data_IF_890943118568
#
_entry.id   IF_890943118568
#
_cell.length_a   1.000
_cell.length_b   1.000
_cell.length_c   1.000
_cell.angle_alpha   90.00
_cell.angle_beta   90.00
_cell.angle_gamma   90.00
#
_symmetry.space_group_name_H-M   'P 1'
#
loop_
_entity.id
_entity.type
_entity.pdbx_description
1 polymer ?
#
# COMPACT_ATOMS: atom_id res chain seq x y z
N UNK A 1 7.94 -4.23 2.46
CA UNK A 1 9.15 -4.95 3.39
C UNK A 1 7.95 -5.46 4.50
N UNK A 2 8.70 -6.62 5.25
CA UNK A 2 7.65 -7.42 6.11
C UNK A 2 7.01 -6.74 7.22
N UNK A 3 8.22 -5.47 7.84
CA UNK A 3 8.36 -4.71 8.82
C UNK A 3 7.74 -3.19 8.63
N UNK A 4 6.92 -3.24 7.85
CA UNK A 4 6.60 -2.07 7.15
C UNK A 4 5.12 -2.22 6.09
N UNK A 5 4.90 -3.32 5.35
CA UNK A 5 3.69 -2.72 4.78
C UNK A 5 3.33 -3.74 4.42
N UNK A 6 1.99 -4.30 5.58
CA UNK A 6 0.71 -5.06 4.95
C UNK A 6 -0.46 -4.44 5.06
N UNK A 7 -1.49 -4.85 4.86
CA UNK A 7 -3.10 -4.56 4.05
C UNK A 7 -3.21 -3.36 4.92
N UNK A 8 -2.90 -3.68 6.28
CA UNK A 8 -3.58 -2.03 6.87
C UNK A 8 -2.18 -0.77 7.08
N UNK A 9 -1.07 -0.67 6.66
CA UNK A 9 -0.44 0.37 6.51
C UNK A 9 -0.71 0.53 4.67
N UNK A 10 -1.02 -0.34 4.24
CA UNK A 10 -1.42 0.13 2.59
C UNK A 10 -2.81 0.63 2.17
N UNK A 11 -3.55 0.34 3.62
CA UNK A 11 -5.01 1.05 3.19
C UNK A 11 -4.64 2.16 4.09
N UNK A 12 -3.89 2.79 5.12
CA UNK A 12 -3.63 3.91 5.64
C UNK A 12 -2.95 5.06 4.75
N UNK A 13 -2.30 4.59 4.10
CA UNK A 13 -0.96 5.19 2.94
C UNK A 13 -1.62 5.54 1.65
N UNK A 14 -2.64 4.78 1.10
CA UNK A 14 -3.91 5.06 0.39
C UNK A 14 -4.82 5.81 0.50
N UNK A 15 -5.42 5.64 1.49
CA UNK A 15 -6.10 6.74 2.02
C UNK A 15 -5.80 8.48 2.25
N UNK A 16 -4.56 8.56 2.50
CA UNK A 16 -3.66 9.53 2.08
C UNK A 16 -3.37 10.05 1.01
N UNK A 17 -3.46 9.10 0.27
CA UNK A 17 -3.03 9.41 -1.59
C UNK A 17 -1.63 8.62 -1.82
N UNK A 18 -1.40 7.82 -0.87
CA UNK A 18 -0.34 7.48 -1.52
C UNK A 18 -0.39 5.70 -1.86
N UNK A 19 0.67 4.93 -1.92
CA UNK A 19 0.58 3.43 -1.96
C UNK A 19 1.45 2.75 -1.28
N UNK A 20 1.18 1.89 -0.84
CA UNK A 20 1.48 0.31 -0.47
C UNK A 20 1.63 -0.31 -1.15
N UNK A 21 3.19 -0.93 -1.17
CA UNK A 21 3.46 -2.65 -1.72
C UNK A 21 3.40 -3.95 -0.87
N UNK A 22 2.16 -4.66 -0.95
CA UNK A 22 2.51 -5.66 -0.25
C UNK A 22 3.87 -6.65 -0.51
N UNK A 23 4.33 -6.69 1.11
CA UNK A 23 6.02 -7.37 0.84
C UNK A 23 5.39 -8.97 0.42
N UNK A 24 6.49 -9.98 -0.26
CA UNK A 24 6.15 -11.15 -0.50
C UNK A 24 6.70 -12.26 0.47
N UNK A 25 7.34 -12.06 1.50
CA UNK A 25 7.35 -12.78 2.09
C UNK A 25 6.60 -13.24 3.59
N UNK A 26 5.21 -14.11 2.75
CA UNK A 26 4.39 -14.95 3.06
C UNK A 26 3.77 -15.91 1.94
N UNK A 27 2.75 -16.66 2.29
CA UNK A 27 2.40 -17.59 1.12
C UNK A 27 1.73 -16.43 0.12
N UNK A 28 1.47 -17.45 -0.82
CA UNK A 28 0.91 -16.63 -2.41
C UNK A 28 -0.54 -16.09 -1.81
N UNK A 29 -1.07 -16.93 -1.40
CA UNK A 29 -2.83 -16.65 -0.82
C UNK A 29 -2.92 -15.69 0.07
N UNK A 30 -1.79 -15.71 1.54
CA UNK A 30 -1.79 -14.63 2.43
C UNK A 30 -1.23 -13.26 1.41
N UNK A 31 -0.50 -13.23 0.67
CA UNK A 31 -0.08 -11.61 -0.24
C UNK A 31 -1.47 -11.80 -1.15
N UNK A 32 -2.14 -12.10 -1.58
CA UNK A 32 -3.61 -12.27 -2.42
C UNK A 32 -4.17 -11.42 -1.57
N UNK A 33 -4.86 -12.14 -0.28
CA UNK A 33 -5.75 -11.97 0.80
C UNK A 33 -5.47 -10.59 1.31
N UNK A 34 -3.89 -9.82 1.95
CA UNK A 34 -3.59 -8.56 1.90
C UNK A 34 -4.20 -8.09 1.03
N UNK A 35 -3.87 -8.03 -0.28
CA UNK A 35 -4.26 -7.17 -1.78
C UNK A 35 -6.19 -6.82 -2.01
N UNK A 36 -6.71 -7.88 -1.47
CA UNK A 36 -7.82 -7.90 -1.14
C UNK A 36 -8.50 -7.61 -0.45
N UNK A 37 -8.00 -6.87 0.92
CA UNK A 37 -8.07 -6.57 2.03
C UNK A 37 -7.89 -5.25 1.91
N UNK A 38 -6.94 -4.29 1.09
CA UNK A 38 -7.02 -3.19 0.75
C UNK A 38 -7.89 -2.61 -0.51
N UNK A 39 -8.25 -3.57 -1.32
CA UNK A 39 -9.24 -3.23 -2.49
C UNK A 39 -10.49 -3.40 -1.96
N UNK A 40 -10.71 -4.16 -1.24
CA UNK A 40 -12.68 -4.33 -0.42
C UNK A 40 -12.33 -3.07 0.50
N UNK A 41 -11.93 -2.45 1.28
CA UNK A 41 -11.56 -1.86 2.43
C UNK A 41 -12.66 -0.71 1.70
N UNK A 42 -12.65 0.06 0.99
CA UNK A 42 -12.83 1.35 0.53
C UNK A 42 -13.83 1.51 -0.85
N UNK A 43 -14.49 0.32 -1.28
CA UNK A 43 -14.87 0.14 -2.45
C UNK A 43 -16.19 1.03 -2.68
N UNK A 44 -16.50 1.56 -1.92
CA UNK A 44 -18.01 2.58 -1.97
C UNK A 44 -19.09 1.57 -2.23
N UNK A 45 -18.65 0.32 -2.66
CA UNK A 45 -20.07 -0.59 -3.03
C UNK A 45 -19.18 -1.80 -2.51
N UNK A 46 -19.48 -2.53 -0.99
CA UNK A 46 -18.85 -3.64 -1.47
C UNK A 46 -19.70 -4.92 -2.17
N UNK A 47 -18.78 -5.03 -2.96
CA UNK A 47 -18.90 -6.21 -4.38
C UNK A 47 -18.87 -7.39 -3.01
N UNK A 48 -19.86 -8.35 -3.48
CA UNK A 48 -19.88 -9.96 -2.84
C UNK A 48 -20.06 -9.45 -0.98
N UNK A 49 -21.17 -8.93 -0.69
CA UNK A 49 -21.33 -8.64 0.56
C UNK A 49 -21.94 -9.81 1.74
N UNK A 50 -21.97 -10.13 2.67
CA UNK A 50 -22.27 -11.25 3.49
C UNK A 50 -23.94 -11.09 3.56
N UNK A 51 -24.04 -12.30 3.27
CA UNK A 51 -25.62 -12.43 2.91
C UNK A 51 -26.41 -13.03 4.32
N UNK A 52 -27.65 -13.32 4.64
CA UNK A 52 -28.43 -14.25 5.38
C UNK A 52 -28.86 -15.07 4.65
N UNK A 53 -29.48 -16.14 4.99
CA UNK A 53 -29.87 -17.10 4.08
C UNK A 53 -31.50 -16.61 4.82
N UNK A 54 -32.83 -16.83 4.20
CA UNK A 54 -33.97 -16.91 4.42
C UNK A 54 -33.95 -18.03 5.34
N UNK A 55 -33.16 -18.75 5.54
CA UNK A 55 -34.18 -20.02 6.31
C UNK A 55 -33.68 -19.49 7.87
N UNK A 56 -32.26 -18.63 8.34
CA UNK A 56 -31.79 -18.25 9.10
C UNK A 56 -32.77 -17.75 10.17
N UNK A 57 -32.51 -18.07 11.83
CA UNK A 57 -33.38 -17.18 12.94
C UNK A 57 -32.53 -15.73 13.18
N UNK A 58 -33.29 -15.04 13.81
CA UNK A 58 -32.86 -13.81 14.46
C UNK A 58 -31.32 -14.32 15.37
N UNK A 59 -31.62 -15.24 16.04
CA UNK A 59 -30.81 -15.59 16.68
C UNK A 59 -29.21 -16.02 15.92
N UNK A 60 -29.50 -16.64 14.69
CA UNK A 60 -28.23 -16.76 13.74
C UNK A 60 -27.66 -15.15 13.43
N UNK A 61 -28.47 -14.45 12.69
CA UNK A 61 -28.26 -13.27 12.17
C UNK A 61 -27.49 -12.42 13.05
N UNK A 62 -27.90 -12.53 14.64
CA UNK A 62 -26.99 -11.76 15.58
C UNK A 62 -25.93 -12.04 15.66
N UNK A 63 -25.81 -13.51 15.75
CA UNK A 63 -24.25 -13.99 15.92
C UNK A 63 -23.48 -13.48 14.56
N UNK A 64 -24.29 -13.96 13.47
CA UNK A 64 -23.06 -13.24 12.45
C UNK A 64 -23.14 -11.85 12.20
N UNK A 65 -23.87 -11.03 13.12
CA UNK A 65 -23.55 -9.70 13.04
C UNK A 65 -22.55 -9.45 14.03
N UNK A 66 -22.43 -9.87 15.21
CA UNK A 66 -21.34 -10.33 15.95
C UNK A 66 -19.85 -10.11 15.77
N UNK A 67 -19.91 -11.66 15.03
CA UNK A 67 -18.84 -12.46 13.82
C UNK A 67 -18.14 -10.96 13.21
N UNK A 68 -18.68 -10.35 12.35
CA UNK A 68 -18.51 -9.27 11.24
C UNK A 68 -18.44 -7.75 11.71
N UNK A 69 -18.81 -7.76 12.71
CA UNK A 69 -18.90 -6.38 13.64
C UNK A 69 -19.62 -5.67 13.00
N UNK A 70 -20.73 -5.53 12.51
CA UNK A 70 -21.55 -5.04 11.61
C UNK A 70 -23.03 -5.50 11.15
N UNK A 71 -24.42 -4.60 11.57
CA UNK A 71 -25.86 -4.85 11.69
C UNK A 71 -26.31 -4.32 10.37
N UNK A 72 -26.47 -5.81 9.19
CA UNK A 72 -27.38 -5.44 8.51
C UNK A 72 -26.55 -6.50 7.17
N UNK A 73 -27.69 -7.23 6.79
CA UNK A 73 -27.51 -8.59 5.41
C UNK A 73 -28.18 -8.39 4.60
N UNK A 74 -27.97 -8.30 3.12
CA UNK A 74 -28.59 -8.84 2.04
C UNK A 74 -29.21 -9.85 2.77
N UNK A 75 -30.57 -10.76 2.25
CA UNK A 75 -31.35 -11.90 2.55
C UNK A 75 -31.59 -12.68 1.06
N UNK A 76 -30.58 -14.04 0.81
CA UNK A 76 -31.37 -14.44 0.39
C UNK A 76 -32.13 -15.84 0.43
N UNK A 77 -32.66 -16.51 -1.35
CA UNK A 77 -33.49 -17.65 -1.03
C UNK A 77 -32.01 -18.77 -1.03
N UNK A 78 -32.98 -20.11 -0.80
CA UNK A 78 -32.07 -21.43 -1.16
C UNK A 78 -31.86 -21.45 -2.69
N UNK A 79 -32.33 -20.64 -3.81
CA UNK A 79 -31.72 -20.50 -5.10
C UNK A 79 -30.80 -19.54 -5.15
N UNK A 80 -30.36 -19.05 -4.27
CA UNK A 80 -29.94 -17.53 -4.92
C UNK A 80 -30.29 -16.37 -4.70
N UNK A 81 -31.11 -16.15 -4.76
CA UNK A 81 -32.45 -15.13 -5.40
C UNK A 81 -32.36 -13.99 -4.27
N UNK A 82 -32.56 -12.37 -4.48
CA UNK A 82 -32.59 -11.59 -3.48
C UNK A 82 -33.73 -11.43 -2.48
N UNK A 83 -34.46 -11.58 -1.93
CA UNK A 83 -35.75 -11.41 -0.91
C UNK A 83 -35.84 -10.60 -0.18
N UNK A 84 -34.77 -9.63 0.54
CA UNK A 84 -34.59 -8.78 1.56
C UNK A 84 -33.27 -8.28 1.92
N UNK A 85 -33.73 -7.78 3.16
CA UNK A 85 -32.57 -6.84 3.58
C UNK A 85 -33.09 -6.95 4.92
N UNK A 86 -32.28 -7.61 6.35
CA UNK A 86 -32.42 -7.25 7.61
C UNK A 86 -31.34 -7.36 8.09
N UNK A 87 -31.76 -5.28 8.67
CA UNK A 87 -30.83 -5.05 9.79
C UNK A 87 -30.87 -4.48 11.30
N UNK A 88 -29.52 -3.98 11.83
CA UNK A 88 -29.83 -4.01 13.46
C UNK A 88 -31.07 -3.62 13.84
N UNK A 89 -31.62 -2.72 12.99
CA UNK A 89 -32.96 -2.01 13.51
C UNK A 89 -34.23 -3.18 13.74
N UNK A 90 -34.35 -3.71 12.71
CA UNK A 90 -35.14 -4.64 12.76
C UNK A 90 -34.84 -5.86 13.64
N UNK A 91 -34.01 -6.37 13.95
CA UNK A 91 -33.89 -7.24 15.42
C UNK A 91 -33.93 -6.57 16.74
N UNK A 92 -33.48 -5.41 16.71
CA UNK A 92 -33.23 -4.65 18.29
C UNK A 92 -34.60 -4.62 18.56
N UNK A 93 -35.54 -4.88 18.74
CA UNK A 93 -37.03 -4.94 19.24
C UNK A 93 -37.68 -6.56 18.66
N UNK A 94 -37.06 -7.32 18.38
CA UNK A 94 -37.80 -8.99 18.31
C UNK A 94 -37.38 -9.82 19.81
N UNK A 95 -38.39 -10.03 20.29
CA UNK A 95 -38.13 -10.79 21.56
C UNK A 95 -38.12 -12.07 21.32
N UNK A 96 -38.57 -12.69 19.86
CA UNK A 96 -38.76 -14.30 19.53
C UNK A 96 -37.25 -14.48 19.15
N UNK A 97 -36.03 -15.06 19.22
CA UNK A 97 -34.71 -15.31 18.90
C UNK A 97 -35.03 -16.49 17.50
N UNK A 98 -36.05 -17.20 17.97
CA UNK A 98 -36.38 -18.50 17.09
C UNK A 98 -37.24 -18.19 15.65
N UNK A 99 -37.71 -16.56 15.73
CA UNK A 99 -38.11 -16.36 14.52
C UNK A 99 -37.13 -16.13 13.35
N UNK A 100 -37.94 -16.45 12.08
CA UNK A 100 -37.32 -16.91 10.89
C UNK A 100 -36.79 -15.44 10.97
N UNK A 101 -35.61 -14.97 9.77
CA UNK A 101 -35.11 -13.36 9.34
C UNK A 101 -36.43 -12.69 8.30
N UNK A 102 -37.10 -13.90 7.75
CA UNK A 102 -38.15 -13.27 6.85
C UNK A 102 -39.42 -12.53 7.31
N UNK A 103 -39.24 -13.40 8.66
CA UNK A 103 -40.73 -12.30 9.50
C UNK A 103 -40.24 -11.29 9.97
N UNK A 104 -39.26 -10.84 10.12
CA UNK A 104 -38.70 -9.34 10.58
C UNK A 104 -38.05 -8.60 9.22
N UNK A 105 -37.90 -8.99 8.44
CA UNK A 105 -37.08 -8.26 6.91
C UNK A 105 -37.57 -7.29 6.88
N UNK A 106 -36.97 -6.23 5.99
CA UNK A 106 -37.61 -6.33 4.77
C UNK A 106 -37.78 -6.89 3.78
N UNK A 107 -38.99 -6.80 3.13
CA UNK A 107 -38.93 -7.95 2.23
C UNK A 107 -39.06 -7.33 0.55
N UNK A 108 -39.30 -8.18 -0.37
CA UNK A 108 -38.45 -8.02 -1.43
C UNK A 108 -38.98 -6.30 -2.18
N UNK A 109 -40.27 -6.35 -2.52
CA UNK A 109 -41.18 -5.11 -2.68
C UNK A 109 -40.93 -4.02 -2.31
N UNK A 110 -40.63 -4.09 -0.89
CA UNK A 110 -39.80 -2.33 -0.37
C UNK A 110 -38.48 -2.34 -0.44
N UNK A 111 -37.66 -3.17 -1.28
CA UNK A 111 -35.95 -2.81 -1.40
C UNK A 111 -36.20 -1.71 -1.97
N UNK A 112 -35.01 -0.83 -1.68
CA UNK A 112 -34.63 0.42 -2.11
C UNK A 112 -33.11 0.13 -3.19
N UNK A 113 -33.27 -0.06 -4.41
CA UNK A 113 -31.91 -0.85 -4.69
C UNK A 113 -31.25 0.19 -5.57
N UNK A 114 -30.41 -0.21 -6.43
CA UNK A 114 -29.84 0.59 -7.55
C UNK A 114 -29.12 -0.66 -8.60
N UNK A 115 -29.02 0.01 -9.71
CA UNK A 115 -28.82 -0.93 -10.96
C UNK A 115 -26.97 -0.52 -10.84
N UNK A 116 -26.24 -1.59 -10.82
CA UNK A 116 -24.54 -2.58 -10.91
C UNK A 116 -23.81 -1.08 -11.90
N UNK A 117 -24.57 -0.50 -12.66
CA UNK A 117 -23.79 0.55 -13.52
C UNK A 117 -24.48 2.20 -12.83
N UNK A 118 -25.30 1.88 -11.61
CA UNK A 118 -26.01 3.43 -11.62
C UNK A 118 -24.71 4.00 -10.50
N UNK A 119 -24.55 5.52 -11.13
CA UNK A 119 -23.52 6.40 -10.42
C UNK A 119 -23.50 6.21 -9.14
N UNK A 120 -22.40 6.63 -8.41
CA UNK A 120 -22.92 6.44 -6.83
C UNK A 120 -23.83 7.64 -5.92
N UNK A 121 -23.60 8.79 -6.69
CA UNK A 121 -24.59 9.79 -6.28
C UNK A 121 -26.51 9.43 -6.19
N UNK A 122 -26.85 8.73 -7.16
CA UNK A 122 -27.96 7.97 -7.19
C UNK A 122 -28.22 7.54 -5.99
N UNK A 123 -27.45 6.27 -5.28
CA UNK A 123 -27.78 5.92 -3.98
C UNK A 123 -27.68 6.56 -3.11
N UNK A 124 -26.91 8.04 -3.47
CA UNK A 124 -26.88 8.82 -2.34
C UNK A 124 -28.37 9.55 -1.92
N UNK A 125 -29.15 9.82 -3.15
CA UNK A 125 -30.31 10.48 -3.11
C UNK A 125 -30.98 9.63 -2.54
N UNK A 126 -31.02 8.05 -3.25
CA UNK A 126 -32.01 7.49 -2.70
C UNK A 126 -31.86 7.30 -1.05
N UNK A 127 -30.86 7.11 -0.48
CA UNK A 127 -30.22 6.74 1.27
C UNK A 127 -30.92 8.27 1.74
N UNK A 128 -30.79 9.56 1.04
CA UNK A 128 -31.41 10.83 1.80
C UNK A 128 -32.59 10.45 1.65
N UNK A 129 -33.89 10.22 0.67
CA UNK A 129 -35.21 10.49 0.01
C UNK A 129 -36.18 9.62 0.73
N UNK A 130 -35.08 8.04 1.18
CA UNK A 130 -35.97 6.78 2.07
C UNK A 130 -35.59 6.78 3.30
N UNK A 131 -34.37 7.39 3.66
CA UNK A 131 -33.98 7.88 5.60
C UNK A 131 -33.39 6.52 5.63
N UNK A 132 -33.11 5.85 4.72
CA UNK A 132 -31.75 4.72 4.94
C UNK A 132 -30.57 4.72 4.51
N UNK A 133 -29.43 3.78 5.59
CA UNK A 133 -28.46 3.67 5.47
C UNK A 133 -27.46 2.78 4.40
N UNK A 134 -28.54 1.91 4.07
CA UNK A 134 -27.81 1.01 3.00
C UNK A 134 -28.56 0.84 1.31
N UNK A 135 -28.69 1.07 0.32
CA UNK A 135 -28.58 0.87 -0.94
C UNK A 135 -28.21 -0.63 -1.29
N UNK A 136 -28.78 -1.81 -1.92
CA UNK A 136 -28.79 -2.94 -3.20
C UNK A 136 -28.39 -2.38 -4.06
N UNK A 137 -27.47 -3.29 -4.62
CA UNK A 137 -26.81 -2.81 -6.24
C UNK A 137 -27.44 -4.38 -6.72
N UNK A 138 -28.11 -3.98 -7.85
CA UNK A 138 -28.43 -5.60 -8.36
C UNK A 138 -28.42 -5.19 -9.68
N UNK A 139 -28.28 -6.62 -10.55
CA UNK A 139 -28.33 -6.61 -12.26
C UNK A 139 -29.62 -6.46 -12.47
N UNK A 140 -29.79 -6.45 -13.55
CA UNK A 140 -31.47 -6.74 -14.72
C UNK A 140 -32.39 -7.53 -14.46
N UNK A 141 -31.52 -8.82 -13.95
CA UNK A 141 -32.37 -9.56 -13.32
C UNK A 141 -32.55 -9.91 -11.74
N UNK A 142 -32.43 -8.74 -11.07
CA UNK A 142 -32.52 -8.52 -9.83
C UNK A 142 -31.47 -9.29 -9.17
N UNK A 143 -30.49 -9.85 -9.43
CA UNK A 143 -29.96 -10.27 -8.62
C UNK A 143 -28.66 -9.28 -7.79
N UNK A 144 -28.37 -9.97 -6.70
CA UNK A 144 -27.55 -8.91 -5.81
C UNK A 144 -26.23 -9.13 -6.12
N UNK A 145 -25.98 -7.83 -6.60
CA UNK A 145 -24.37 -7.68 -7.26
C UNK A 145 -23.40 -6.84 -6.13
N UNK A 146 -24.74 -6.10 -4.87
CA UNK A 146 -23.06 -5.38 -4.19
C UNK A 146 -24.62 -4.72 -3.20
N UNK A 147 -23.46 -3.65 -2.05
CA UNK A 147 -24.28 -2.96 -0.95
C UNK A 147 -23.43 -1.78 -0.73
N UNK A 148 -24.15 -0.98 -1.36
CA UNK A 148 -23.38 0.58 -0.53
C UNK A 148 -24.00 1.01 0.88
N UNK A 149 -22.92 1.81 1.62
CA UNK A 149 -23.84 2.11 2.70
C UNK A 149 -22.85 3.39 3.30
N UNK A 150 -24.06 4.32 3.73
CA UNK A 150 -23.86 4.97 4.60
C UNK A 150 -22.55 5.79 5.15
N UNK A 151 -22.02 4.76 5.83
CA UNK A 151 -20.33 4.69 6.30
C UNK A 151 -19.64 4.53 5.87
N UNK A 152 -19.70 4.10 4.58
CA UNK A 152 -18.76 3.57 3.69
C UNK A 152 -18.33 5.01 2.58
N UNK A 153 -19.57 6.04 2.18
CA UNK A 153 -19.86 6.84 2.02
C UNK A 153 -18.92 8.26 2.82
N UNK A 154 -19.41 7.91 4.21
CA UNK A 154 -18.80 9.32 5.34
C UNK A 154 -17.13 8.74 5.18
N UNK A 155 -16.62 7.78 5.13
CA UNK A 155 -14.97 7.40 5.31
C UNK A 155 -14.64 7.74 4.00
N UNK A 156 -15.31 7.59 2.87
CA UNK A 156 -14.67 8.30 1.70
C UNK A 156 -14.24 9.49 1.73
N UNK A 157 -15.70 10.35 2.14
CA UNK A 157 -15.51 11.66 2.23
C UNK A 157 -14.53 12.26 3.49
N UNK A 158 -14.21 12.16 4.00
CA UNK A 158 -12.93 12.15 5.56
C UNK A 158 -11.59 11.97 4.72
N UNK A 159 -11.88 11.43 3.32
CA UNK A 159 -10.17 10.91 3.05
C UNK A 159 -10.32 11.53 1.78
N UNK A 160 -10.65 12.80 1.15
CA UNK A 160 -10.13 13.54 -0.53
C UNK A 160 -9.67 13.34 -1.19
N UNK A 161 -8.24 13.17 -0.53
CA UNK A 161 -6.83 12.90 -1.01
C UNK A 161 -6.44 10.94 -1.59
N UNK A 162 -7.47 10.20 -0.85
CA UNK A 162 -7.56 9.00 -1.26
C UNK A 162 -6.91 8.29 -2.55
N UNK A 163 -6.13 7.93 -2.51
CA UNK A 163 -5.48 6.85 -4.34
C UNK A 163 -6.71 5.71 -4.21
N UNK A 164 -7.09 6.25 -5.13
CA UNK A 164 -8.75 5.16 -5.44
C UNK A 164 -8.26 4.94 -7.04
N UNK A 165 -8.76 3.40 -7.46
CA UNK A 165 -9.26 3.45 -9.03
C UNK A 165 -10.10 4.08 -9.54
N UNK A 166 -10.62 3.95 -10.51
CA UNK A 166 -11.74 4.13 -11.07
C UNK A 166 -12.99 3.41 -10.85
N UNK A 167 -13.19 2.27 -9.96
CA UNK A 167 -14.26 2.02 -8.88
C UNK A 167 -14.21 2.39 -7.92
N UNK A 168 -13.57 3.19 -7.23
CA UNK A 168 -12.92 3.81 -5.96
C UNK A 168 -12.61 3.25 -5.14
N UNK A 169 -12.39 1.98 -5.40
CA UNK A 169 -11.28 1.12 -4.28
C UNK A 169 -10.29 1.83 -4.18
N UNK A 170 -9.36 1.77 -3.00
CA UNK A 170 -8.24 1.96 -2.41
C UNK A 170 -6.98 1.07 -3.80
N UNK A 171 -6.01 2.17 -4.10
CA UNK A 171 -4.97 1.41 -5.38
C UNK A 171 -3.47 0.37 -3.56
N UNK A 172 -3.20 -0.63 -4.22
CA UNK A 172 -2.49 -1.50 -3.89
C UNK A 172 -1.46 -1.89 -4.59
N UNK A 173 -0.03 -1.86 -4.22
CA UNK A 173 0.94 -2.90 -4.76
C UNK A 173 1.18 -3.77 -4.45
N UNK A 174 1.59 -4.79 -4.97
CA UNK A 174 2.47 -5.96 -4.79
C UNK A 174 4.11 -6.47 -4.94
N UNK A 175 4.86 -6.67 -4.50
CA UNK A 175 6.39 -7.37 -4.68
C UNK A 175 6.50 -9.12 -5.29
N UNK A 176 7.38 -9.23 -5.87
CA UNK A 176 7.52 -10.15 -6.61
C UNK A 176 8.52 -10.68 -7.10
N UNK A 177 9.48 -11.66 -6.40
CA UNK A 177 10.39 -11.78 -6.96
C UNK A 177 10.99 -12.32 -8.19
N UNK A 178 12.20 -13.52 -8.96
CA UNK A 178 12.17 -13.61 -10.32
C UNK A 178 12.21 -14.97 -10.23
N UNK A 179 12.62 -15.43 -8.57
CA UNK A 179 12.46 -17.30 -9.05
C UNK A 179 11.42 -18.00 -9.25
N UNK A 180 11.60 -19.48 -8.58
CA UNK A 180 10.19 -20.38 -8.99
C UNK A 180 9.26 -20.00 -8.37
N UNK A 181 8.28 -20.26 -8.79
CA UNK A 181 6.58 -20.32 -8.05
C UNK A 181 6.13 -18.67 -8.52
N UNK A 182 6.67 -17.78 -9.41
CA UNK A 182 6.41 -16.14 -9.29
C UNK A 182 5.15 -16.09 -10.06
N UNK A 183 5.38 -16.71 -11.47
CA UNK A 183 4.07 -16.74 -12.05
C UNK A 183 2.87 -17.03 -11.80
N UNK A 184 2.99 -18.01 -10.87
CA UNK A 184 1.94 -18.30 -10.61
C UNK A 184 1.02 -17.48 -9.01
N UNK A 185 2.23 -16.91 -8.36
CA UNK A 185 2.08 -15.20 -7.51
C UNK A 185 1.55 -14.67 -7.92
N UNK A 186 2.04 -14.00 -9.39
CA UNK A 186 1.14 -13.02 -10.18
C UNK A 186 -0.24 -13.29 -10.79
N UNK A 187 -0.19 -14.43 -11.27
CA UNK A 187 -2.15 -14.96 -11.55
C UNK A 187 -2.39 -14.18 -10.09
N UNK A 188 -2.28 -15.27 -9.05
CA UNK A 188 -3.23 -15.07 -8.11
C UNK A 188 -3.18 -13.50 -7.95
N UNK A 189 -2.31 -12.47 -7.96
CA UNK A 189 -2.79 -10.87 -7.08
C UNK A 189 -3.20 -10.29 -8.68
N UNK A 190 -2.86 -10.59 -9.64
CA UNK A 190 -4.00 -10.08 -10.90
C UNK A 190 -5.46 -10.55 -10.28
N UNK A 191 -5.72 -11.75 -9.91
CA UNK A 191 -6.74 -12.25 -9.64
C UNK A 191 -7.45 -11.73 -8.44
N UNK A 192 -6.56 -11.01 -7.62
CA UNK A 192 -7.05 -10.60 -6.66
C UNK A 192 -7.12 -8.77 -6.60
N UNK A 193 -7.16 -8.65 -8.07
CA UNK A 193 -7.20 -6.80 -8.43
C UNK A 193 -5.96 -5.94 -7.98
N UNK A 194 -4.49 -6.69 -7.97
CA UNK A 194 -3.58 -5.80 -7.49
C UNK A 194 -3.47 -4.59 -8.81
N UNK A 195 -3.24 -3.28 -8.38
CA UNK A 195 -2.87 -2.28 -9.55
C UNK A 195 -1.84 -2.26 -9.96
N UNK A 196 -0.85 -2.33 -9.42
CA UNK A 196 0.65 -2.57 -9.58
C UNK A 196 1.72 -3.89 -9.30
N UNK A 197 2.38 -4.12 -9.80
CA UNK A 197 3.42 -5.11 -9.43
C UNK A 197 4.72 -4.61 -9.24
N UNK A 198 5.13 -4.90 -8.82
CA UNK A 198 6.87 -4.84 -8.46
C UNK A 198 7.63 -5.59 -8.21
N UNK A 199 8.49 -5.88 -9.27
CA UNK A 199 9.39 -6.85 -9.19
C UNK A 199 10.91 -6.66 -8.95
N UNK A 200 10.69 -7.20 -7.90
CA UNK A 200 11.70 -6.46 -6.62
C UNK A 200 13.04 -7.60 -6.58
N UNK A 201 14.26 -6.99 -6.90
CA UNK A 201 15.70 -7.76 -6.32
C UNK A 201 16.46 -6.33 -6.12
N UNK A 202 18.03 -7.39 -5.75
CA UNK A 202 18.82 -6.39 -5.14
C UNK A 202 19.48 -6.07 -6.87
N UNK A 203 19.83 -6.78 -7.83
CA UNK A 203 20.15 -5.81 -8.80
C UNK A 203 19.59 -6.09 -9.99
N UNK A 204 18.52 -4.93 -10.03
CA UNK A 204 17.65 -5.20 -11.35
C UNK A 204 17.95 -4.94 -12.89
N UNK A 205 19.73 -5.35 -13.02
CA UNK A 205 20.30 -4.96 -14.42
C UNK A 205 20.07 -5.91 -14.76
N UNK A 206 20.22 -7.40 -14.02
CA UNK A 206 20.43 -8.53 -14.44
C UNK A 206 19.67 -9.34 -15.39
N UNK A 207 19.79 -9.96 -16.45
CA UNK A 207 19.35 -10.57 -17.50
C UNK A 207 18.17 -11.53 -17.16
N UNK A 208 18.27 -12.36 -15.96
CA UNK A 208 17.08 -13.18 -15.41
C UNK A 208 15.81 -12.15 -14.80
N UNK A 209 16.24 -10.80 -14.43
CA UNK A 209 15.10 -9.66 -14.12
C UNK A 209 14.64 -9.34 -15.40
N UNK A 210 15.05 -8.47 -16.65
CA UNK A 210 15.25 -7.86 -17.84
C UNK A 210 14.22 -9.28 -18.63
N UNK A 211 14.44 -10.34 -18.75
CA UNK A 211 13.20 -11.41 -18.64
C UNK A 211 12.09 -11.79 -18.43
N UNK A 212 12.19 -11.70 -17.13
CA UNK A 212 10.66 -11.50 -16.23
C UNK A 212 9.77 -10.74 -16.59
N UNK A 213 10.72 -9.27 -16.60
CA UNK A 213 9.73 -7.95 -17.00
C UNK A 213 8.77 -8.39 -17.98
N UNK A 214 9.88 -8.65 -19.51
CA UNK A 214 9.61 -9.43 -20.44
C UNK A 214 8.35 -9.42 -20.75
N UNK A 215 8.60 -11.20 -20.01
CA UNK A 215 7.26 -12.10 -20.02
C UNK A 215 5.96 -11.45 -19.14
N UNK A 216 6.35 -10.89 -18.09
CA UNK A 216 5.40 -10.15 -17.26
C UNK A 216 4.39 -8.92 -18.19
N UNK A 217 5.02 -8.58 -18.71
CA UNK A 217 4.11 -7.25 -20.00
C UNK A 217 4.12 -8.31 -21.11
N UNK A 218 4.03 -9.01 -21.38
CA UNK A 218 3.31 -9.46 -22.55
C UNK A 218 2.52 -10.87 -22.39
N UNK A 219 2.61 -11.42 -21.09
CA UNK A 219 1.52 -12.03 -20.25
C UNK A 219 0.32 -10.73 -19.87
N UNK A 220 0.42 -9.59 -18.91
CA UNK A 220 -0.15 -8.69 -18.90
C UNK A 220 0.08 -7.61 -19.44
N UNK A 221 -0.86 -6.94 -20.01
CA UNK A 221 -0.32 -5.83 -21.45
C UNK A 221 -0.83 -4.58 -20.70
N UNK A 222 -1.82 -4.44 -20.14
CA UNK A 222 -2.03 -3.37 -19.36
C UNK A 222 -1.55 -3.37 -17.94
N UNK A 223 -1.09 -4.31 -17.50
CA UNK A 223 -0.47 -4.13 -15.47
C UNK A 223 0.33 -2.97 -15.87
N UNK A 224 0.45 -2.31 -13.99
CA UNK A 224 1.09 -1.48 -14.41
C UNK A 224 2.35 -2.14 -13.44
N UNK A 225 3.75 -1.98 -14.48
CA UNK A 225 4.70 -2.87 -13.70
C UNK A 225 6.09 -2.11 -13.32
N UNK A 226 6.66 -2.66 -12.08
CA UNK A 226 7.47 -1.16 -11.48
C UNK A 226 9.00 -2.56 -11.34
N UNK A 227 9.83 -1.69 -11.61
CA UNK A 227 11.21 -2.95 -11.81
C UNK A 227 12.09 -2.56 -11.17
N UNK A 228 13.38 -3.33 -10.27
CA UNK A 228 14.18 -2.58 -9.52
C UNK A 228 15.35 -3.54 -8.50
N UNK A 229 16.11 -3.56 -8.17
CA UNK A 229 16.47 -2.04 -8.38
C UNK A 229 17.74 -1.94 -8.70
N UNK A 230 18.22 -0.55 -9.97
CA UNK A 230 18.51 0.11 -10.37
C UNK A 230 19.36 1.03 -9.71
N UNK A 231 20.88 1.25 -10.26
CA UNK A 231 21.50 2.76 -10.25
C UNK A 231 21.97 3.60 -11.11
N UNK A 232 22.26 3.01 -12.19
CA UNK A 232 22.70 3.55 -13.10
C UNK A 232 21.66 3.79 -14.31
N UNK A 233 22.27 5.05 -15.40
CA UNK A 233 21.31 5.11 -16.30
C UNK A 233 21.13 4.06 -17.34
N UNK A 234 22.14 2.78 -17.53
CA UNK A 234 22.12 1.93 -18.12
C UNK A 234 20.83 1.11 -18.16
N UNK A 235 20.73 0.83 -16.65
CA UNK A 235 20.46 -0.24 -15.94
C UNK A 235 18.68 0.21 -16.06
N UNK A 236 18.49 1.37 -15.80
CA UNK A 236 17.38 2.24 -16.17
C UNK A 236 16.80 2.28 -17.40
N UNK A 237 17.43 2.49 -18.08
CA UNK A 237 17.31 2.38 -19.80
C UNK A 237 16.45 0.70 -19.85
N UNK A 238 17.40 -0.02 -19.87
CA UNK A 238 17.52 -1.57 -19.72
C UNK A 238 15.76 -2.40 -19.62
N UNK A 239 15.42 -1.66 -17.78
CA UNK A 239 14.50 -2.20 -17.73
C UNK A 239 12.82 -1.53 -18.10
N UNK A 240 13.08 0.09 -18.39
CA UNK A 240 12.34 0.73 -19.55
C UNK A 240 12.52 0.00 -20.69
N UNK A 241 13.01 -0.53 -21.47
CA UNK A 241 13.24 -0.82 -22.87
C UNK A 241 12.15 -2.44 -22.49
N UNK A 242 12.81 -3.09 -21.66
CA UNK A 242 11.47 -4.32 -21.01
C UNK A 242 10.42 -4.26 -21.02
N UNK A 243 9.60 -3.37 -20.61
CA UNK A 243 8.42 -2.97 -20.65
C UNK A 243 7.94 -2.61 -19.55
N UNK A 244 8.76 -1.88 -18.44
CA UNK A 244 8.24 -1.35 -17.17
C UNK A 244 7.87 0.03 -17.08
N UNK A 245 6.94 0.51 -16.29
CA UNK A 245 5.96 1.52 -16.67
C UNK A 245 7.03 2.68 -16.02
N UNK A 246 7.69 1.93 -14.44
CA UNK A 246 8.54 3.07 -13.66
C UNK A 246 9.31 2.01 -13.38
N UNK A 247 11.07 2.49 -12.85
CA UNK A 247 12.14 2.15 -12.50
C UNK A 247 12.29 2.28 -11.14
N UNK A 248 12.65 1.54 -10.06
CA UNK A 248 13.02 2.17 -8.90
C UNK A 248 14.39 1.60 -8.70
N UNK A 249 14.75 2.77 -8.25
CA UNK A 249 16.27 2.98 -8.16
C UNK A 249 16.74 3.15 -6.61
N UNK A 250 17.72 2.52 -6.77
CA UNK A 250 18.66 2.36 -5.04
C UNK A 250 19.39 1.37 -4.83
N UNK A 251 20.69 1.22 -4.89
CA UNK A 251 21.62 0.54 -4.43
C UNK A 251 22.46 0.82 -3.07
N UNK A 252 22.25 -0.12 -1.92
CA UNK A 252 22.84 0.44 -0.76
C UNK A 252 22.18 1.68 -0.01
N UNK A 253 21.24 2.30 -0.43
CA UNK A 253 21.13 4.05 0.84
C UNK A 253 20.09 3.67 1.79
N UNK A 254 19.77 2.03 1.51
CA UNK A 254 18.86 1.95 2.73
C UNK A 254 19.20 2.41 4.10
N UNK A 255 18.41 2.80 5.37
CA UNK A 255 19.40 2.54 6.43
C UNK A 255 19.83 1.69 7.20
N UNK A 256 19.31 0.34 6.51
CA UNK A 256 19.56 -1.10 7.35
C UNK A 256 20.56 -1.59 6.21
N UNK A 257 20.58 -1.41 5.31
CA UNK A 257 21.55 -1.75 4.08
C UNK A 257 22.10 -1.65 4.30
N UNK A 258 23.29 -3.00 3.99
CA UNK A 258 24.97 -3.17 4.30
C UNK A 258 25.41 -3.74 2.77
N UNK A 259 24.75 -3.51 2.16
CA UNK A 259 25.33 -4.09 0.24
C UNK A 259 26.79 -3.52 0.11
N UNK A 260 26.74 -1.86 0.66
CA UNK A 260 27.77 -1.37 0.07
C UNK A 260 29.11 -1.39 0.79
N UNK A 261 28.99 -2.12 2.01
CA UNK A 261 29.67 -2.99 3.04
C UNK A 261 30.39 -3.57 2.61
N UNK A 262 29.56 -4.72 2.77
CA UNK A 262 29.47 -6.06 2.85
C UNK A 262 29.78 -6.90 0.96
N UNK A 263 29.07 -6.13 -0.12
CA UNK A 263 29.51 -6.35 -1.30
C UNK A 263 30.70 -5.65 -1.72
N UNK A 264 30.84 -3.98 -1.34
CA UNK A 264 31.62 -3.31 -1.86
C UNK A 264 30.81 -2.47 -3.36
N UNK A 265 29.63 -2.79 -3.48
CA UNK A 265 28.52 -2.17 -4.73
C UNK A 265 27.59 -1.05 -3.97
N UNK A 266 27.33 0.41 -4.68
CA UNK A 266 26.39 0.89 -4.96
C UNK A 266 26.79 2.28 -5.39
N UNK A 267 25.91 2.78 -5.51
CA UNK A 267 25.97 4.47 -5.68
C UNK A 267 25.34 5.66 -4.94
N UNK A 268 25.89 6.51 -4.22
CA UNK A 268 25.08 7.92 -3.24
C UNK A 268 23.81 7.86 -4.57
N UNK A 269 23.07 8.20 -3.64
CA UNK A 269 20.83 8.09 -4.12
C UNK A 269 20.55 9.37 -5.00
N UNK A 270 21.24 10.42 -4.66
CA UNK A 270 21.25 11.82 -5.25
C UNK A 270 21.90 11.25 -6.80
N UNK A 271 22.82 10.83 -6.99
CA UNK A 271 23.64 10.77 -8.37
C UNK A 271 22.69 9.92 -8.88
N UNK A 272 22.56 8.28 -8.09
CA UNK A 272 21.75 7.58 -8.73
C UNK A 272 20.47 7.59 -9.35
N UNK A 273 20.08 8.63 -8.65
CA UNK A 273 18.43 9.13 -9.42
C UNK A 273 18.78 9.95 -10.64
N UNK A 274 19.50 11.05 -10.59
CA UNK A 274 19.61 11.59 -11.97
C UNK A 274 20.96 10.85 -12.61
N UNK A 275 21.29 9.63 -12.62
CA UNK A 275 21.65 9.06 -14.17
C UNK A 275 20.16 7.85 -14.60
N UNK A 276 19.74 7.41 -13.50
CA UNK A 276 18.87 7.31 -14.05
C UNK A 276 17.28 7.41 -14.53
N UNK A 277 17.65 9.28 -14.40
CA UNK A 277 16.46 9.87 -14.90
C UNK A 277 16.80 10.06 -16.43
N UNK A 278 18.41 10.43 -16.20
CA UNK A 278 18.87 10.44 -18.00
C UNK A 278 19.11 9.15 -18.73
N UNK A 279 18.89 8.12 -18.56
CA UNK A 279 18.40 6.70 -18.52
C UNK A 279 17.38 6.59 -19.51
N UNK A 280 16.18 7.03 -18.65
CA UNK A 280 14.95 6.72 -19.25
C UNK A 280 14.47 8.36 -20.15
N UNK A 281 15.01 9.09 -20.24
CA UNK A 281 14.79 10.55 -20.67
C UNK A 281 14.38 10.50 -22.51
N UNK A 282 13.51 10.74 -22.52
CA UNK A 282 12.78 10.82 -23.81
C UNK A 282 11.71 9.62 -23.63
N UNK A 283 11.62 8.94 -22.53
CA UNK A 283 9.90 8.39 -22.43
C UNK A 283 9.81 8.82 -21.28
N UNK A 284 7.99 7.97 -21.19
CA UNK A 284 7.18 7.84 -20.32
C UNK A 284 7.55 7.10 -18.96
N UNK A 285 8.85 6.42 -18.85
CA UNK A 285 8.93 5.94 -17.68
C UNK A 285 8.93 6.88 -16.17
N UNK A 286 8.54 6.35 -15.49
CA UNK A 286 8.81 6.75 -13.80
C UNK A 286 9.89 6.85 -13.29
N UNK A 287 10.78 7.73 -12.12
CA UNK A 287 11.26 6.99 -11.22
C UNK A 287 10.90 6.91 -9.92
N UNK A 288 11.16 5.83 -9.29
CA UNK A 288 11.01 5.70 -8.26
C UNK A 288 12.70 5.90 -6.91
N UNK A 289 12.68 6.97 -6.54
CA UNK A 289 13.79 6.88 -5.37
C UNK A 289 13.53 5.97 -4.12
N UNK A 290 14.12 4.78 -4.18
CA UNK A 290 14.32 3.45 -2.89
C UNK A 290 15.59 3.92 -2.16
N UNK A 291 14.82 4.25 -0.83
CA UNK A 291 15.84 4.28 0.48
C UNK A 291 16.55 6.04 0.65
N UNK A 292 17.59 5.85 1.75
CA UNK A 292 18.30 7.17 1.89
C UNK A 292 17.46 8.18 2.19
N UNK A 293 15.96 8.12 2.70
CA UNK A 293 15.30 9.56 3.19
C UNK A 293 15.30 9.44 4.19
N UNK A 294 15.19 10.41 5.39
CA UNK A 294 15.56 10.38 6.57
C UNK A 294 14.15 12.05 6.76
N UNK A 295 14.29 12.70 6.22
CA UNK A 295 13.77 14.27 6.41
C UNK A 295 12.94 14.53 5.47
N UNK A 296 11.89 15.56 5.45
CA UNK A 296 11.19 15.83 4.57
C UNK A 296 12.00 16.42 3.29
N UNK A 297 12.93 17.06 3.68
CA UNK A 297 13.84 17.70 2.96
C UNK A 297 14.90 16.87 1.99
N UNK A 298 14.86 15.53 2.54
CA UNK A 298 15.33 14.47 1.26
C UNK A 298 14.45 14.40 0.52
N UNK A 299 13.17 13.88 1.41
CA UNK A 299 12.05 13.76 0.13
C UNK A 299 11.97 15.19 -1.29
N UNK A 300 12.37 16.00 -0.83
CA UNK A 300 12.31 17.18 -1.78
C UNK A 300 13.50 17.46 -2.73
N UNK A 301 15.08 16.89 -2.18
CA UNK A 301 16.05 16.69 -3.01
C UNK A 301 15.82 15.69 -4.16
N UNK A 302 15.70 14.12 -3.85
CA UNK A 302 15.31 13.14 -3.99
C UNK A 302 14.16 13.55 -5.64
N UNK A 303 13.24 14.09 -5.31
CA UNK A 303 12.17 15.09 -6.40
C UNK A 303 13.17 16.04 -7.51
N UNK A 304 13.70 16.82 -6.69
CA UNK A 304 14.47 18.04 -7.66
C UNK A 304 15.62 17.26 -8.32
N UNK A 305 15.93 15.59 -7.99
CA UNK A 305 16.93 15.05 -9.12
C UNK A 305 16.27 14.64 -9.73
N UNK A 306 14.84 14.93 -10.12
CA UNK A 306 13.82 14.07 -11.03
C UNK A 306 13.00 12.64 -10.88
N UNK A 307 13.17 12.17 -9.36
CA UNK A 307 12.31 11.58 -9.24
C UNK A 307 10.67 11.97 -9.15
N UNK A 308 10.20 10.65 -9.66
CA UNK A 308 8.49 11.20 -9.63
C UNK A 308 7.65 10.94 -8.45
N UNK A 309 8.40 9.89 -7.46
CA UNK A 309 8.23 9.35 -5.91
C UNK A 309 8.78 9.52 -5.54
N UNK A 310 8.87 8.86 -3.63
CA UNK A 310 10.18 8.17 -3.18
C UNK A 310 8.96 7.00 -2.52
N UNK A 311 10.23 6.50 -2.09
CA UNK A 311 9.64 5.16 -1.26
C UNK A 311 10.49 5.25 -0.13
N UNK A 312 9.58 4.67 0.94
CA UNK A 312 10.48 4.86 2.46
C UNK A 312 9.95 3.92 3.21
N UNK A 313 11.40 3.39 4.02
CA UNK A 313 10.96 2.21 4.93
C UNK A 313 11.01 2.84 6.66
N UNK A 314 11.91 2.99 6.94
CA UNK A 314 12.24 3.23 8.54
C UNK A 314 11.59 4.86 8.90
N UNK A 315 11.05 5.06 8.02
CA UNK A 315 9.92 6.47 8.07
C UNK A 315 8.31 6.07 8.86
N UNK A 316 8.18 4.77 8.14
CA UNK A 316 6.68 3.80 8.26
C UNK A 316 6.96 3.06 9.58
N UNK A 317 7.86 2.16 9.26
CA UNK A 317 8.37 1.19 10.42
C UNK A 317 7.55 1.24 11.83
N UNK A 318 7.90 2.58 12.10
CA UNK A 318 7.83 2.98 13.89
C UNK A 318 5.96 3.01 13.72
N UNK A 319 5.14 2.97 12.54
CA UNK A 319 3.78 3.36 12.87
C UNK A 319 2.94 2.11 13.63
N UNK A 320 1.86 3.05 13.91
CA UNK A 320 0.65 1.51 14.65
C UNK A 320 -0.01 0.95 13.30
N UNK A 321 0.06 1.27 12.32
CA UNK A 321 -0.05 0.40 10.84
C UNK A 321 0.92 -0.30 10.20
N UNK A 322 2.02 -0.23 10.67
CA UNK A 322 2.99 -1.05 10.30
C UNK A 322 2.94 -2.33 11.27
N UNK A 323 3.10 -3.72 9.94
CA UNK A 323 3.62 -4.88 10.71
C UNK A 323 4.02 -5.33 12.29
N UNK A 324 3.80 -6.25 12.96
CA UNK A 324 5.08 -6.46 14.02
C UNK A 324 4.51 -5.77 15.14
N UNK A 325 5.08 -6.31 16.32
CA UNK A 325 4.30 -5.87 17.90
C UNK A 325 5.13 -4.40 18.28
N UNK A 326 4.58 -4.21 19.26
CA UNK A 326 4.93 -2.74 20.19
C UNK A 326 6.23 -3.02 21.19
N UNK A 327 7.23 -3.25 21.29
CA UNK A 327 7.78 -3.68 22.42
C UNK A 327 8.56 -2.58 23.37
N UNK A 328 8.09 -2.49 24.59
CA UNK A 328 8.83 -1.44 25.69
C UNK A 328 10.29 -1.89 26.31
N UNK A 329 11.30 -0.81 25.89
CA UNK A 329 12.57 -1.05 26.14
C UNK A 329 12.70 0.52 26.93
N UNK A 330 13.57 0.53 27.99
CA UNK A 330 14.10 1.47 28.82
C UNK A 330 12.81 2.66 29.04
N UNK A 331 11.68 2.17 29.09
CA UNK A 331 10.73 2.77 29.10
C UNK A 331 10.29 3.44 28.12
N UNK A 332 10.53 3.19 26.99
CA UNK A 332 10.02 3.92 25.57
C UNK A 332 9.66 2.81 24.41
N UNK A 333 8.63 2.62 23.82
CA UNK A 333 8.44 2.05 23.02
C UNK A 333 8.86 2.21 21.72
N UNK A 334 8.95 1.09 21.55
CA UNK A 334 9.78 0.38 19.89
C UNK A 334 8.87 -0.51 19.18
N UNK A 335 9.47 -0.66 17.78
CA UNK A 335 8.76 -1.33 16.78
C UNK A 335 10.11 -2.08 16.23
N UNK A 336 10.19 -3.57 15.88
CA UNK A 336 11.20 -4.26 14.88
C UNK A 336 11.18 -3.64 13.68
N UNK A 337 12.09 -3.44 12.99
CA UNK A 337 12.43 -3.07 11.89
C UNK A 337 14.08 -3.71 11.21
N UNK A 338 13.82 -4.78 10.33
CA UNK A 338 14.44 -5.58 9.32
C UNK A 338 14.78 -5.46 7.92
N UNK A 339 16.10 -5.18 7.53
CA UNK A 339 16.32 -5.52 5.82
C UNK A 339 15.59 -6.73 5.32
N UNK A 340 15.19 -6.40 4.39
CA UNK A 340 15.27 -7.50 3.23
C UNK A 340 16.86 -8.54 3.02
N UNK A 341 17.74 -7.99 3.26
CA UNK A 341 18.98 -8.90 3.28
C UNK A 341 19.41 -8.96 4.85
N UNK A 342 18.51 -9.04 5.93
CA UNK A 342 19.10 -9.68 7.39
C UNK A 342 18.43 -11.31 7.51
N UNK A 343 19.19 -11.81 8.35
CA UNK A 343 19.20 -13.14 8.09
C UNK A 343 18.03 -13.50 8.30
N UNK A 344 17.37 -13.06 9.70
CA UNK A 344 15.94 -13.31 9.88
C UNK A 344 14.97 -12.89 9.19
N UNK A 345 14.80 -11.84 8.29
CA UNK A 345 14.20 -11.79 6.90
C UNK A 345 14.61 -12.93 5.78
N UNK A 346 15.59 -13.12 5.26
CA UNK A 346 16.22 -14.16 4.54
C UNK A 346 16.11 -15.43 4.94
N UNK A 347 16.28 -16.10 5.97
CA UNK A 347 16.19 -16.90 6.91
C UNK A 347 14.45 -18.16 6.95
N UNK A 348 13.92 -17.03 6.53
CA UNK A 348 12.05 -17.83 6.62
C UNK A 348 11.82 -18.81 5.61
N UNK A 349 10.76 -19.21 5.65
CA UNK A 349 10.91 -20.39 4.66
C UNK A 349 10.22 -19.54 3.37
N UNK A 350 9.68 -18.85 3.42
CA UNK A 350 8.78 -17.88 2.43
C UNK A 350 10.24 -16.09 2.29
N UNK A 351 11.07 -16.29 2.58
CA UNK A 351 11.82 -14.97 3.07
C UNK A 351 12.39 -14.59 1.51
N UNK A 352 13.60 -13.58 1.78
CA UNK A 352 13.87 -12.68 0.85
C UNK A 352 15.24 -13.36 0.54
N UNK A 353 15.79 -14.11 0.78
CA UNK A 353 16.90 -14.69 0.20
C UNK A 353 16.93 -15.01 -1.21
N UNK A 354 16.42 -15.22 -2.16
CA UNK A 354 16.15 -15.31 -3.60
C UNK A 354 16.25 -13.80 -4.34
N UNK A 355 16.28 -12.73 -3.17
CA UNK A 355 16.23 -10.70 -3.74
C UNK A 355 17.47 -10.82 -3.98
N UNK A 356 18.57 -11.69 -3.14
CA UNK A 356 20.05 -11.73 -3.15
C UNK A 356 20.75 -12.63 -3.67
N UNK A 357 20.16 -13.01 -4.65
CA UNK A 357 20.63 -14.38 -5.08
C UNK A 357 21.33 -15.48 -4.16
N UNK A 358 20.57 -15.94 -3.41
CA UNK A 358 21.35 -16.85 -2.44
C UNK A 358 19.55 -17.86 -2.07
N UNK A 359 20.28 -18.69 -2.91
CA UNK A 359 19.24 -20.32 -2.63
C UNK A 359 19.74 -21.62 -1.75
N UNK A 360 20.25 -20.89 -0.31
CA UNK A 360 20.28 -21.91 0.65
C UNK A 360 19.05 -21.75 1.77
N UNK A 361 18.81 -23.02 2.43
CA UNK A 361 18.08 -23.09 2.80
C UNK A 361 18.30 -22.97 4.84
N UNK A 362 19.61 -23.12 4.65
CA UNK A 362 20.29 -23.54 5.78
C UNK A 362 20.91 -21.62 6.32
N UNK A 363 20.27 -21.00 7.16
CA UNK A 363 20.74 -19.99 7.73
C UNK A 363 22.35 -19.41 7.84
N UNK A 364 22.88 -20.43 8.25
CA UNK A 364 24.62 -19.99 8.70
C UNK A 364 25.26 -20.25 7.15
N UNK A 365 24.83 -20.56 6.14
CA UNK A 365 25.51 -20.25 4.67
C UNK A 365 25.15 -19.20 4.39
N UNK A 366 24.49 -18.34 4.42
CA UNK A 366 23.90 -16.77 3.87
C UNK A 366 24.37 -15.83 4.76
N UNK A 367 24.84 -14.83 3.37
CA UNK A 367 25.85 -13.72 3.74
C UNK A 367 25.01 -12.41 3.48
N UNK A 368 24.71 -11.65 4.93
CA UNK A 368 23.27 -10.97 5.07
C UNK A 368 23.87 -9.93 4.16
N UNK A 369 22.98 -8.88 3.53
CA UNK A 369 23.14 -7.34 3.23
C UNK A 369 22.48 -6.38 3.46
N UNK A 370 21.78 -6.80 5.24
CA UNK A 370 21.40 -5.84 5.88
C UNK A 370 21.13 -6.39 7.03
N UNK A 371 21.21 -5.97 8.14
CA UNK A 371 20.50 -6.15 9.35
C UNK A 371 19.46 -6.15 10.52
N UNK A 372 19.04 -6.02 11.44
CA UNK A 372 17.89 -5.64 12.26
C UNK A 372 17.90 -5.11 13.65
N UNK A 373 17.27 -4.28 13.34
CA UNK A 373 17.34 -3.11 14.29
C UNK A 373 15.89 -2.87 14.97
N UNK A 374 15.59 -1.86 15.99
CA UNK A 374 14.55 -1.28 16.62
C UNK A 374 13.86 0.37 16.19
N UNK A 375 13.40 0.75 16.05
CA UNK A 375 12.74 2.10 15.66
C UNK A 375 11.96 2.45 16.54
N UNK A 376 11.66 3.49 16.89
CA UNK A 376 10.85 4.09 18.04
C UNK A 376 9.63 4.55 17.37
N UNK A 377 8.69 4.14 18.44
CA UNK A 377 7.04 3.75 18.30
C UNK A 377 6.58 5.54 17.81
N UNK A 378 6.09 5.90 16.46
CA UNK A 378 6.11 6.89 15.70
C UNK A 378 4.49 7.50 16.26
N UNK A 379 3.28 6.54 16.31
CA UNK A 379 2.08 6.60 16.80
C UNK A 379 1.75 6.56 14.82
N UNK A 380 0.04 7.00 14.60
CA UNK A 380 -0.50 6.89 13.34
C UNK A 380 0.61 7.70 11.58
N UNK A 381 0.30 6.56 10.74
CA UNK A 381 1.37 7.50 10.07
C UNK A 381 0.17 8.45 9.70
N UNK A 382 -0.79 9.07 9.56
CA UNK A 382 -1.18 10.44 9.06
C UNK A 382 -0.35 11.31 9.51
N UNK A 383 0.30 11.09 10.79
CA UNK A 383 0.38 12.78 11.20
C UNK A 383 2.07 12.68 10.56
N UNK A 384 2.62 11.51 10.57
CA UNK A 384 3.94 11.71 9.99
C UNK A 384 3.70 12.19 7.88
N UNK A 385 3.00 11.59 7.58
CA UNK A 385 2.40 12.12 6.10
C UNK A 385 2.18 13.21 6.03
N UNK A 386 1.58 14.21 7.02
CA UNK A 386 1.17 15.21 7.22
C UNK A 386 2.34 16.29 7.55
N UNK A 387 3.57 15.72 7.79
CA UNK A 387 4.59 16.84 8.06
C UNK A 387 5.70 16.62 7.34
N UNK A 388 5.69 15.58 6.34
CA UNK A 388 6.33 15.33 5.16
C UNK A 388 6.04 15.95 4.23
N UNK A 389 4.35 15.94 4.10
CA UNK A 389 3.61 16.63 3.11
C UNK A 389 3.97 18.45 3.17
N UNK A 390 3.79 18.57 4.44
CA UNK A 390 3.95 20.72 4.58
C UNK A 390 5.49 20.81 4.42
N UNK A 391 6.77 19.57 4.60
CA UNK A 391 7.97 20.10 4.68
C UNK A 391 8.21 19.98 3.11
N UNK A 392 7.69 19.31 2.18
CA UNK A 392 7.80 19.48 1.34
C UNK A 392 7.05 20.35 0.19
N UNK A 393 5.61 20.89 0.69
CA UNK A 393 5.37 22.16 -0.03
C UNK A 393 5.92 23.11 0.64
N UNK A 394 6.71 23.06 1.64
CA UNK A 394 7.51 24.50 1.99
C UNK A 394 8.80 24.50 1.12
N UNK A 395 9.34 23.66 0.51
CA UNK A 395 10.62 23.38 -0.03
C UNK A 395 10.00 23.97 -1.61
N UNK A 396 8.59 23.61 -2.05
CA UNK A 396 8.23 23.85 -3.20
C UNK A 396 7.58 25.62 -3.22
N UNK A 397 7.50 25.83 -2.23
CA UNK A 397 7.58 27.67 -2.11
C UNK A 397 9.07 28.37 -1.99
N UNK A 398 9.94 27.69 -1.44
CA UNK A 398 11.01 28.04 -1.89
C UNK A 398 11.81 27.89 -3.05
N UNK A 399 11.45 27.04 -3.34
CA UNK A 399 11.72 26.85 -4.71
C UNK A 399 10.84 27.56 -6.27
N UNK A 400 9.48 28.24 -6.11
CA UNK A 400 8.99 28.92 -6.79
C UNK A 400 8.24 27.53 -7.70
N UNK A 401 8.17 26.14 -6.98
CA UNK A 401 7.93 25.33 -7.48
C UNK A 401 6.15 25.21 -7.48
N UNK A 402 4.88 25.64 -8.50
CA UNK A 402 3.25 25.36 -8.57
C UNK A 402 3.39 23.73 -8.39
N UNK A 403 3.73 22.88 -9.34
CA UNK A 403 3.69 21.70 -8.86
C UNK A 403 4.78 20.38 -9.05
N UNK A 404 4.91 19.67 -8.96
CA UNK A 404 5.52 18.36 -9.10
C UNK A 404 6.67 18.50 -9.93
N UNK A 405 6.20 18.77 -11.07
CA UNK A 405 6.64 18.72 -12.35
C UNK A 405 8.02 19.90 -12.72
N UNK A 406 7.55 20.92 -11.94
CA UNK A 406 7.83 22.34 -11.87
C UNK A 406 9.38 21.91 -11.12
N UNK A 407 9.07 21.17 -9.79
CA UNK A 407 9.92 21.08 -9.11
C UNK A 407 11.00 20.15 -9.38
N UNK A 408 10.62 19.35 -10.14
CA UNK A 408 11.71 18.30 -10.79
C UNK A 408 12.71 18.78 -11.87
N UNK A 409 12.12 19.91 -12.15
CA UNK A 409 12.73 20.10 -13.54
C UNK A 409 13.80 21.37 -13.82
N UNK A 410 13.08 22.57 -12.80
CA UNK A 410 13.85 23.79 -12.92
C UNK A 410 14.72 23.91 -11.41
N UNK A 411 14.41 23.46 -10.46
CA UNK A 411 15.93 23.73 -9.30
C UNK A 411 16.76 23.33 -9.48
N UNK A 412 17.73 23.92 -8.82
CA UNK A 412 19.25 23.94 -8.73
C UNK A 412 19.70 23.68 -7.55
N UNK A 413 20.96 22.71 -7.58
CA UNK A 413 21.68 22.28 -6.48
C UNK A 413 22.83 23.10 -6.41
N UNK A 414 22.96 23.13 -4.92
CA UNK A 414 24.68 23.70 -4.55
C UNK A 414 25.03 22.13 -3.93
N UNK A 415 26.28 22.32 -3.85
CA UNK A 415 26.93 21.09 -3.12
C UNK A 415 27.87 21.93 -2.16
N UNK A 416 27.52 21.29 -1.13
CA UNK A 416 28.08 21.21 0.46
C UNK A 416 29.15 20.87 0.83
N UNK A 417 29.93 21.85 1.87
CA UNK A 417 30.85 20.77 2.62
C UNK A 417 30.29 20.07 3.96
N UNK A 418 30.94 19.17 4.41
CA UNK A 418 30.84 18.50 5.68
C UNK A 418 30.59 19.90 6.51
N UNK A 419 30.93 20.32 6.66
CA UNK A 419 30.89 21.88 7.90
C UNK A 419 29.82 22.59 7.22
N UNK A 420 29.04 23.05 6.12
CA UNK A 420 28.04 23.45 5.64
C UNK A 420 27.02 22.31 5.97
N UNK A 421 27.11 20.92 6.24
CA UNK A 421 25.98 19.81 6.87
C UNK A 421 25.67 20.41 8.24
N UNK A 422 27.47 20.16 8.99
CA UNK A 422 26.98 20.76 10.38
C UNK A 422 26.21 22.02 10.72
N UNK A 423 26.34 23.20 9.56
CA UNK A 423 25.92 24.45 9.63
C UNK A 423 24.15 24.32 9.54
N UNK A 424 23.74 23.06 8.59
CA UNK A 424 22.41 22.62 8.11
C UNK A 424 21.61 22.78 9.15
N UNK A 425 22.24 21.82 10.08
CA UNK A 425 21.11 20.87 11.08
C UNK A 425 21.47 22.38 12.31
N UNK A 426 20.30 22.00 13.23
CA UNK A 426 20.80 22.68 14.41
C UNK A 426 22.08 22.82 15.51
N UNK A 427 22.42 23.46 15.35
CA UNK A 427 24.12 24.10 16.11
C UNK A 427 24.18 24.96 16.98
N UNK A 428 25.25 24.43 18.12
CA UNK A 428 25.18 25.78 19.47
C UNK A 428 24.00 26.24 20.49
N UNK A 429 23.34 25.21 20.28
CA UNK A 429 21.94 24.63 21.28
C UNK A 429 22.08 23.92 21.87
N UNK A 430 21.52 23.72 23.14
CA UNK A 430 21.14 21.99 23.67
C UNK A 430 19.21 22.51 23.45
N UNK A 431 18.71 21.34 22.83
CA UNK A 431 17.09 20.93 22.37
C UNK A 431 16.63 20.58 23.46
N UNK A 432 15.51 21.33 23.83
CA UNK A 432 14.48 20.78 24.98
C UNK A 432 14.04 20.30 24.85
N UNK A 433 13.18 20.41 23.27
CA UNK A 433 11.89 20.00 22.78
C UNK A 433 11.90 19.36 21.21
N UNK A 434 12.05 18.09 20.96
CA UNK A 434 11.82 17.85 19.27
C UNK A 434 10.46 18.33 18.57
N UNK A 435 11.20 18.51 17.27
CA UNK A 435 9.76 18.39 16.30
C UNK A 435 9.42 17.31 16.30
N UNK A 436 7.99 16.86 15.46
CA UNK A 436 7.70 16.03 14.93
C UNK A 436 8.83 15.79 13.63
N UNK A 437 9.06 16.64 12.71
CA UNK A 437 9.75 17.01 11.85
C UNK A 437 11.02 16.85 11.96
N UNK A 438 11.71 16.42 13.21
CA UNK A 438 13.02 16.81 12.85
C UNK A 438 13.83 16.38 14.52
N UNK A 439 13.52 14.76 13.92
CA UNK A 439 14.75 13.71 15.70
C UNK A 439 15.52 13.52 14.65
N UNK A 440 16.54 13.85 15.28
CA UNK A 440 18.21 13.17 15.65
C UNK A 440 17.79 11.76 16.12
N UNK A 441 18.29 10.83 15.43
CA UNK A 441 17.66 9.51 15.58
C UNK A 441 18.16 8.66 16.81
#
# INVERSE_FOLDING_TARGET
MDTVTEARLAIALAQEGGIGFIHKNMTIEEQAANVRKVKKYESGVVSDPVTASAEMTVREVQALAQQHGFSGFPVLDKQGELVGIVTGRDMSFEANLQAKVTDVMTPRERLVTVNENAPREQALKLMHQHRIEKVLVVDDNFKLKGLITVRDYYKAASKPNACKDEFGRLRVGAAVGVGPGTDERIAALVEAGVDILLIDTSHGHSQGVIDRVKQTRAQYPDLQIVAGNVATAEGAKALAEAGANAVKVGIGPGSICTTRIVTGCGVPQITAISDAVEGVKGTDVCIIADGGIRFSGDIAKALVAGANCVMVGSMFAGTEEAPGEVELYHGRYYKSYRGMGSLGAMAQRNGSSDRYFQGSNNAEKLVPEGIEGRVAYKGPIETIIHQQMGGLRSAMGLTGSPDIDTLRTKPSFVKVTAAGMGESHVHDVQITKEAPNYRLG
#
